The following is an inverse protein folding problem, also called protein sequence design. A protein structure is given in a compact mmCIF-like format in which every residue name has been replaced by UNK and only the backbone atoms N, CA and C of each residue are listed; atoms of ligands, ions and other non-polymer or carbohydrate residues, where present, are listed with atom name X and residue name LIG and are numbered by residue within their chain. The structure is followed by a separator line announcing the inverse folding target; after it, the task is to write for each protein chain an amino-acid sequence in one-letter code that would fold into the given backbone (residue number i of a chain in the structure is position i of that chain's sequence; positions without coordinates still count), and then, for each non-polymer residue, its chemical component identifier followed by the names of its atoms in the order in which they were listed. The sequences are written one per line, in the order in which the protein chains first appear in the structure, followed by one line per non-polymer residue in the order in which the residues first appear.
data_IF_298624178312
#
_entry.id   IF_298624178312
#
_cell.length_a   1.000
_cell.length_b   1.000
_cell.length_c   1.000
_cell.angle_alpha   90.00
_cell.angle_beta   90.00
_cell.angle_gamma   90.00
#
_symmetry.space_group_name_H-M   'P 1'
#
loop_
_entity.id
_entity.type
_entity.pdbx_description
1 polymer ?
#
# COMPACT_ATOMS: atom_id res chain seq x y z
N UNK A 1 5.06 6.75 -4.80
CA UNK A 1 6.26 8.01 -4.57
C UNK A 1 6.15 9.17 -5.52
N UNK A 2 6.11 8.59 -7.01
CA UNK A 2 6.46 9.68 -8.39
C UNK A 2 4.87 10.99 -8.05
N UNK A 3 3.81 11.01 -7.54
CA UNK A 3 3.07 12.10 -7.45
C UNK A 3 3.95 12.94 -6.18
N UNK A 4 4.08 12.20 -5.25
CA UNK A 4 4.44 13.34 -3.93
C UNK A 4 5.83 13.93 -4.68
N UNK A 5 6.96 13.48 -4.96
CA UNK A 5 8.81 14.12 -5.73
C UNK A 5 7.93 15.23 -6.61
N UNK A 6 7.08 14.97 -7.22
CA UNK A 6 6.26 16.09 -8.24
C UNK A 6 5.92 17.22 -7.46
N UNK A 7 5.43 16.54 -6.30
CA UNK A 7 4.89 17.97 -5.64
C UNK A 7 5.87 18.23 -4.99
N UNK A 8 7.02 17.95 -3.98
CA UNK A 8 8.19 18.71 -3.46
C UNK A 8 8.74 19.10 -4.23
N UNK A 9 8.90 18.71 -5.89
CA UNK A 9 9.63 19.33 -6.62
C UNK A 9 8.86 21.02 -6.61
N UNK A 10 8.20 21.09 -6.88
CA UNK A 10 6.87 22.30 -7.20
C UNK A 10 6.84 23.12 -6.02
N UNK A 11 7.06 22.84 -4.83
CA UNK A 11 6.92 23.72 -3.59
C UNK A 11 8.41 24.33 -3.56
N UNK A 12 9.48 23.58 -3.85
CA UNK A 12 10.78 24.18 -4.36
C UNK A 12 10.50 25.75 -5.70
N UNK A 13 9.65 25.46 -6.19
CA UNK A 13 9.64 26.36 -7.07
C UNK A 13 8.73 27.73 -6.81
N UNK A 14 8.16 27.92 -6.09
CA UNK A 14 7.69 28.67 -5.04
C UNK A 14 8.64 30.11 -4.65
N UNK A 15 8.21 31.22 -4.71
CA UNK A 15 9.00 32.45 -4.69
C UNK A 15 8.78 32.52 -3.25
N UNK A 16 7.51 32.27 -2.33
CA UNK A 16 7.69 32.06 -0.74
C UNK A 16 7.49 30.76 -0.21
N UNK A 17 8.48 30.36 1.00
CA UNK A 17 8.04 28.93 2.20
C UNK A 17 7.07 29.09 1.81
N UNK A 18 5.63 28.07 1.66
CA UNK A 18 4.55 27.63 2.43
C UNK A 18 4.70 26.60 2.72
N UNK A 19 3.72 26.14 3.72
CA UNK A 19 3.12 24.85 4.05
C UNK A 19 2.28 24.19 3.36
N UNK A 20 2.62 22.85 2.41
CA UNK A 20 1.45 22.01 1.65
C UNK A 20 0.69 20.82 2.55
N UNK A 21 -0.08 20.09 2.06
CA UNK A 21 -0.28 18.99 2.50
C UNK A 21 -0.72 17.92 0.74
N UNK A 22 0.19 17.19 0.83
CA UNK A 22 0.26 16.43 0.00
C UNK A 22 -0.48 15.11 -0.14
N UNK A 23 -1.81 14.83 -0.15
CA UNK A 23 -2.60 13.84 0.21
C UNK A 23 -4.03 13.74 -0.91
N UNK A 24 -4.53 12.54 -1.26
CA UNK A 24 -5.42 11.97 -1.96
C UNK A 24 -7.09 12.75 -1.69
N UNK A 25 -7.11 13.64 -0.72
CA UNK A 25 -8.99 13.73 -0.12
C UNK A 25 -9.42 12.80 -0.08
N UNK A 26 -8.90 11.23 0.00
CA UNK A 26 -9.60 9.76 0.18
C UNK A 26 -9.31 9.10 1.27
N UNK A 27 -10.00 8.54 2.01
CA UNK A 27 -9.86 7.86 3.18
C UNK A 27 -10.17 6.11 2.85
N UNK A 28 -8.86 5.08 2.72
CA UNK A 28 -9.13 3.63 2.74
C UNK A 28 -8.74 3.07 4.53
N UNK A 29 -9.65 2.28 4.85
CA UNK A 29 -9.17 1.06 5.36
C UNK A 29 -8.36 -0.15 5.14
N UNK A 30 -7.37 -0.21 6.18
CA UNK A 30 -5.92 -1.32 5.47
C UNK A 30 -6.90 -2.31 5.35
N UNK A 31 -8.01 -2.97 6.09
CA UNK A 31 -9.23 -4.01 5.91
C UNK A 31 -9.30 -3.94 3.89
N UNK A 32 -9.76 -2.95 3.44
CA UNK A 32 -9.90 -2.55 2.41
C UNK A 32 -8.96 -2.60 1.03
N UNK A 33 -7.86 -1.78 1.91
CA UNK A 33 -6.69 -2.01 0.97
C UNK A 33 -5.86 -3.72 0.88
N UNK A 34 -6.13 -4.89 1.35
CA UNK A 34 -5.85 -6.15 1.86
C UNK A 34 -6.96 -6.34 0.89
N UNK A 35 -7.97 -6.19 1.00
CA UNK A 35 -9.74 -6.73 0.03
C UNK A 35 -8.87 -6.82 -1.57
N UNK A 36 -8.53 -5.34 -1.86
CA UNK A 36 -8.36 -5.37 -3.48
C UNK A 36 -6.80 -5.56 -3.57
N UNK A 37 -5.85 -5.76 -2.54
CA UNK A 37 -4.72 -6.71 -2.78
C UNK A 37 -5.17 -8.53 -3.27
N UNK A 38 -5.89 -8.77 -2.67
CA UNK A 38 -6.50 -10.58 -2.54
C UNK A 38 -7.07 -10.49 -3.48
N UNK A 39 -8.33 -9.55 -4.16
CA UNK A 39 -8.19 -9.78 -4.98
C UNK A 39 -7.24 -9.56 -6.61
N UNK A 40 -6.22 -8.13 -6.52
CA UNK A 40 -5.64 -8.47 -7.84
C UNK A 40 -4.26 -9.76 -7.85
N UNK A 41 -4.47 -10.72 -7.05
CA UNK A 41 -3.65 -11.70 -7.18
C UNK A 41 -4.80 -12.78 -7.19
N UNK A 42 -6.30 -12.81 -7.46
CA UNK A 42 -7.43 -13.54 -7.54
C UNK A 42 -7.02 -14.72 -5.97
N UNK A 43 -6.99 -14.30 -4.71
CA UNK A 43 -7.40 -15.06 -3.71
C UNK A 43 -8.78 -14.56 -3.74
N UNK A 44 -9.86 -15.84 -3.25
CA UNK A 44 -10.96 -15.84 -2.41
C UNK A 44 -10.76 -15.40 -1.15
N UNK A 45 -10.83 -14.87 -0.11
CA UNK A 45 -11.02 -14.68 0.64
C UNK A 45 -12.38 -14.81 2.16
N UNK A 46 -12.37 -15.16 3.17
CA UNK A 46 -13.46 -14.96 3.96
C UNK A 46 -12.40 -14.08 5.17
N UNK A 47 -13.34 -13.49 6.06
CA UNK A 47 -12.93 -12.95 6.96
C UNK A 47 -13.19 -13.58 8.35
N UNK A 48 -12.60 -13.61 9.34
CA UNK A 48 -13.12 -14.54 10.98
C UNK A 48 -12.26 -13.71 11.96
N UNK A 49 -13.01 -13.60 13.07
CA UNK A 49 -12.77 -13.03 13.96
C UNK A 49 -13.12 -11.67 14.22
N UNK A 50 -12.93 -11.18 15.23
CA UNK A 50 -12.68 -9.73 15.22
C UNK A 50 -11.20 -8.89 15.94
N UNK A 51 -10.95 -7.64 15.87
CA UNK A 51 -10.35 -7.16 16.69
C UNK A 51 -8.65 -8.33 16.51
N UNK A 52 -7.90 -8.53 17.38
CA UNK A 52 -6.94 -8.85 17.00
C UNK A 52 -6.53 -10.58 16.80
N UNK A 53 -8.05 -11.03 17.15
CA UNK A 53 -8.08 -11.95 16.73
C UNK A 53 -8.29 -12.28 15.29
N UNK A 54 -8.66 -11.25 14.52
CA UNK A 54 -9.17 -11.07 13.34
C UNK A 54 -7.90 -12.01 11.97
N UNK A 55 -8.24 -12.59 11.08
CA UNK A 55 -8.02 -13.37 10.49
C UNK A 55 -8.76 -13.50 9.04
N UNK A 56 -7.75 -13.65 8.13
CA UNK A 56 -7.73 -13.93 6.69
C UNK A 56 -7.90 -15.20 6.18
N UNK A 57 -8.77 -15.77 5.46
CA UNK A 57 -8.56 -17.13 5.63
C UNK A 57 -8.97 -17.65 3.86
N UNK A 58 -7.97 -17.83 3.29
CA UNK A 58 -8.27 -18.22 1.98
C UNK A 58 -9.64 -19.54 1.53
N UNK A 59 -10.68 -19.35 1.18
CA UNK A 59 -12.04 -19.82 0.77
C UNK A 59 -11.22 -20.86 -0.13
N UNK A 60 -10.37 -21.32 -1.10
CA UNK A 60 -10.15 -22.56 -1.70
C UNK A 60 -8.91 -23.35 -1.00
N UNK A 61 -8.40 -23.20 0.05
CA UNK A 61 -7.21 -24.02 0.39
C UNK A 61 -7.44 -23.59 1.78
N UNK A 62 -8.54 -23.13 2.22
CA UNK A 62 -8.60 -23.47 3.89
C UNK A 62 -7.62 -22.77 4.69
N UNK A 63 -6.67 -21.91 4.30
CA UNK A 63 -5.13 -21.96 4.91
C UNK A 63 -5.27 -20.51 5.48
N UNK A 64 -5.38 -20.23 6.80
CA UNK A 64 -5.09 -18.44 7.05
C UNK A 64 -3.86 -17.93 6.14
N UNK A 65 -3.95 -17.04 5.73
CA UNK A 65 -3.18 -15.99 4.81
C UNK A 65 -2.65 -15.05 5.55
N UNK A 66 -3.30 -14.04 6.39
CA UNK A 66 -3.03 -12.91 6.92
C UNK A 66 -3.69 -12.95 8.72
N UNK A 67 -2.80 -12.57 9.67
CA UNK A 67 -3.35 -12.76 11.02
C UNK A 67 -3.00 -11.10 11.13
N UNK A 68 -3.37 -10.82 12.18
CA UNK A 68 -2.75 -9.47 12.90
C UNK A 68 -1.65 -9.86 14.16
N UNK A 69 -0.74 -9.22 13.96
CA UNK A 69 0.36 -9.47 14.80
C UNK A 69 0.04 -8.24 15.87
N UNK A 70 -0.13 -8.52 17.28
CA UNK A 70 -0.46 -7.77 18.94
C UNK A 70 0.31 -6.98 19.17
N UNK A 71 2.12 -6.96 18.46
CA UNK A 71 3.33 -6.31 18.55
C UNK A 71 3.19 -5.19 17.60
N UNK A 72 2.42 -4.94 16.91
CA UNK A 72 2.43 -3.70 15.48
C UNK A 72 0.89 -2.94 16.09
N UNK A 73 -0.05 -3.68 16.77
CA UNK A 73 -1.27 -3.34 17.15
C UNK A 73 -1.25 -1.61 18.31
N UNK A 74 -1.41 -0.69 17.91
CA UNK A 74 -1.64 1.19 18.52
C UNK A 74 -3.32 0.75 18.96
N UNK A 75 -3.44 1.03 20.33
CA UNK A 75 -4.00 1.22 21.02
C UNK A 75 -4.95 1.89 20.82
N UNK A 76 -4.11 3.48 20.30
CA UNK A 76 -4.23 4.69 20.36
C UNK A 76 -4.12 5.11 19.35
N UNK A 77 -4.51 4.44 18.28
CA UNK A 77 -4.72 5.42 16.61
C UNK A 77 -5.56 6.13 16.46
N UNK A 78 -5.54 7.12 15.26
CA UNK A 78 -6.27 7.69 15.11
C UNK A 78 -7.20 7.15 14.00
N UNK A 79 -8.74 6.75 14.61
CA UNK A 79 -9.55 6.34 13.86
C UNK A 79 -9.77 7.06 12.56
N UNK A 80 -9.39 8.02 12.15
CA UNK A 80 -9.69 8.99 10.96
C UNK A 80 -9.09 9.88 10.46
N UNK A 81 -7.71 9.62 9.55
CA UNK A 81 -7.33 10.65 9.22
C UNK A 81 -7.72 11.01 7.64
N UNK A 82 -7.61 12.41 7.29
CA UNK A 82 -7.71 12.48 5.40
C UNK A 82 -7.29 13.93 5.56
N UNK A 83 -5.94 13.61 4.59
CA UNK A 83 -5.32 15.16 4.23
C UNK A 83 -6.31 15.61 2.67
N UNK A 84 -6.44 17.21 3.22
CA UNK A 84 -7.11 17.97 2.00
C UNK A 84 -5.43 18.47 1.07
N UNK A 85 -5.57 18.24 -0.60
CA UNK A 85 -4.78 18.70 -1.52
C UNK A 85 -4.90 20.14 -1.54
N UNK A 86 -6.18 20.50 -1.34
CA UNK A 86 -6.52 21.98 -2.16
C UNK A 86 -6.22 23.09 -2.28
N UNK A 87 -5.34 23.15 -1.17
CA UNK A 87 -3.96 24.24 -0.82
C UNK A 87 -3.35 24.12 -2.14
N UNK A 88 -2.89 22.58 -2.29
CA UNK A 88 -1.69 22.39 -3.17
C UNK A 88 -2.11 22.48 -4.81
N UNK A 89 -2.86 22.52 -4.48
CA UNK A 89 -3.64 22.32 -6.24
C UNK A 89 -4.05 23.73 -6.42
N UNK A 90 -4.57 24.93 -5.93
CA UNK A 90 -5.13 25.73 -6.04
C UNK A 90 -3.48 26.56 -6.13
N UNK A 91 -2.36 26.67 -5.47
CA UNK A 91 -1.25 27.34 -5.44
C UNK A 91 0.02 26.62 -6.57
N UNK A 92 0.36 25.26 -6.57
CA UNK A 92 1.13 24.41 -7.34
C UNK A 92 0.53 23.62 -8.24
N UNK A 93 -0.88 23.99 -8.74
CA UNK A 93 -1.13 22.88 -9.62
C UNK A 93 -0.96 21.26 -9.45
N UNK A 94 -1.12 21.08 -8.05
CA UNK A 94 -0.73 19.55 -7.97
C UNK A 94 -2.17 19.04 -7.57
N UNK A 95 -1.98 17.86 -8.23
CA UNK A 95 -3.21 16.68 -7.91
C UNK A 95 -2.64 15.66 -7.93
N UNK A 96 -2.98 14.55 -6.71
CA UNK A 96 -2.96 12.91 -7.03
C UNK A 96 -3.00 12.33 -8.55
N UNK A 97 -2.14 11.35 -8.99
CA UNK A 97 -2.60 10.99 -10.82
C UNK A 97 -2.95 9.71 -10.48
N UNK A 98 -2.33 8.81 -9.49
CA UNK A 98 -2.70 7.79 -9.02
C UNK A 98 -3.01 7.28 -8.13
N UNK A 99 -4.38 6.06 -8.53
CA UNK A 99 -4.98 5.83 -8.11
C UNK A 99 -4.98 5.12 -6.68
N UNK A 100 -5.20 4.99 -6.02
CA UNK A 100 -5.32 3.61 -4.93
C UNK A 100 -5.05 1.88 -5.59
N UNK A 101 -6.05 1.34 -6.67
CA UNK A 101 -6.31 0.24 -7.12
C UNK A 101 -4.73 0.29 -8.28
N UNK A 102 -4.29 0.98 -8.97
CA UNK A 102 -2.90 1.51 -9.75
C UNK A 102 -2.06 1.06 -8.87
N UNK A 103 -2.09 1.90 -7.43
CA UNK A 103 -0.71 2.01 -6.75
C UNK A 103 -1.00 0.52 -6.13
N UNK A 104 -1.91 -0.15 -5.97
CA UNK A 104 -1.97 -1.62 -5.70
C UNK A 104 -1.48 -2.71 -7.13
N UNK A 105 -1.40 -2.27 -8.14
CA UNK A 105 -1.04 -3.22 -8.85
C UNK A 105 0.60 -3.09 -9.58
N UNK A 106 1.15 -1.70 -9.55
CA UNK A 106 2.16 -1.62 -9.13
C UNK A 106 3.33 -2.24 -8.03
N UNK A 107 2.95 -2.11 -6.75
CA UNK A 107 2.91 -2.38 -5.77
C UNK A 107 3.11 -4.00 -6.28
N UNK A 108 2.05 -5.00 -6.22
CA UNK A 108 2.07 -6.21 -6.46
C UNK A 108 3.58 -6.64 -7.56
N UNK A 109 3.25 -6.25 -8.39
CA UNK A 109 3.78 -6.23 -9.95
C UNK A 109 5.73 -6.31 -9.42
N UNK A 110 5.80 -5.36 -8.70
CA UNK A 110 7.10 -5.03 -8.05
C UNK A 110 7.30 -6.04 -6.99
N UNK A 111 6.82 -6.49 -6.17
CA UNK A 111 7.29 -7.47 -5.03
C UNK A 111 7.00 -8.90 -5.95
N UNK A 112 6.25 -8.93 -7.04
CA UNK A 112 6.10 -10.41 -7.60
C UNK A 112 7.56 -10.62 -8.51
N UNK A 113 8.48 -9.34 -9.18
CA UNK A 113 9.40 -9.59 -9.99
C UNK A 113 10.32 -10.17 -8.77
N UNK A 114 10.29 -8.91 -7.56
CA UNK A 114 11.57 -9.44 -6.03
C UNK A 114 11.57 -10.74 -6.07
N UNK A 115 10.40 -11.42 -5.92
CA UNK A 115 10.07 -12.93 -6.10
C UNK A 115 11.11 -13.90 -6.54
N UNK A 116 10.44 -13.30 -8.34
CA UNK A 116 11.24 -14.19 -9.42
C UNK A 116 12.63 -14.44 -9.79
N UNK A 117 12.95 -13.35 -8.97
CA UNK A 117 14.15 -12.46 -8.97
C UNK A 117 15.57 -13.38 -7.91
N UNK A 118 14.42 -13.38 -7.13
CA UNK A 118 15.57 -14.08 -5.68
C UNK A 118 15.43 -15.89 -5.80
N UNK A 119 14.06 -16.08 -6.13
CA UNK A 119 13.71 -17.81 -6.27
C UNK A 119 15.14 -18.03 -7.68
N UNK A 120 15.07 -17.46 -8.59
CA UNK A 120 16.21 -17.95 -9.41
C UNK A 120 17.44 -17.86 -9.01
N UNK A 121 18.24 -16.57 -8.17
CA UNK A 121 19.58 -16.38 -7.84
C UNK A 121 19.07 -18.00 -6.57
N UNK A 122 18.11 -18.02 -5.75
CA UNK A 122 18.36 -19.49 -5.29
C UNK A 122 18.66 -20.81 -5.96
N UNK A 123 17.77 -21.15 -6.56
CA UNK A 123 18.36 -21.84 -7.87
C UNK A 123 19.48 -22.46 -8.52
N UNK A 124 19.58 -21.14 -9.00
CA UNK A 124 21.17 -21.46 -9.64
C UNK A 124 22.58 -20.95 -8.51
N UNK A 125 22.06 -20.92 -7.09
CA UNK A 125 23.64 -21.20 -5.84
C UNK A 125 23.35 -22.55 -5.43
N UNK A 126 22.12 -23.47 -5.56
CA UNK A 126 21.78 -24.83 -5.62
C UNK A 126 22.02 -25.81 -6.66
N UNK A 127 22.45 -25.29 -7.63
CA UNK A 127 23.04 -25.86 -8.87
C UNK A 127 24.68 -26.05 -9.24
N UNK A 128 25.26 -25.41 -8.54
CA UNK A 128 26.58 -24.98 -8.30
C UNK A 128 27.26 -26.32 -6.92
N UNK A 129 26.28 -27.23 -6.19
CA UNK A 129 26.83 -27.90 -5.44
C UNK A 129 26.10 -29.30 -5.89
N UNK A 130 26.20 -29.81 -6.74
CA UNK A 130 26.80 -31.05 -8.02
C UNK A 130 27.63 -31.00 -8.70
#
# INVERSE_FOLDING_TARGET
AKDYVEGMWKMLQQKKPEDFVLATNTVYSVKYFLNECFKALNFNIEWNGKGLKEVAIDKKTKKIILKINPRYYRPAEVDYLKGSYNKAYSKLKWRPKVSLSKLINLMIEADLRRLKKNLTIFFKNKSIEL
#
